data_IF_267309196280
#
_entry.id   IF_267309196280
#
_cell.length_a   1.000
_cell.length_b   1.000
_cell.length_c   1.000
_cell.angle_alpha   90.00
_cell.angle_beta   90.00
_cell.angle_gamma   90.00
#
_symmetry.space_group_name_H-M   'P 1'
#
loop_
_entity.id
_entity.type
_entity.pdbx_description
1 polymer ?
#
# COMPACT_ATOMS: atom_id res chain seq x y z
N UNK A 1 1.80 -46.22 6.93
CA UNK A 1 1.68 -45.02 7.15
C UNK A 1 2.56 -44.59 8.17
N UNK A 2 3.35 -43.19 8.20
CA UNK A 2 4.44 -42.72 8.85
C UNK A 2 2.98 -42.32 10.51
N UNK A 3 4.22 -41.85 11.45
CA UNK A 3 3.41 -41.68 13.10
C UNK A 3 2.55 -40.41 12.83
N UNK A 4 2.77 -39.14 11.95
CA UNK A 4 2.56 -38.02 11.77
C UNK A 4 0.74 -38.19 11.02
N UNK A 5 1.06 -38.89 9.75
CA UNK A 5 -0.46 -38.80 9.32
C UNK A 5 -1.61 -40.25 10.61
N UNK A 6 -0.82 -41.06 11.03
CA UNK A 6 -1.92 -41.69 12.23
C UNK A 6 -2.04 -40.39 13.07
N UNK A 7 -1.40 -39.76 13.44
CA UNK A 7 -1.87 -38.60 14.67
C UNK A 7 -2.63 -37.82 13.83
N UNK A 8 -2.62 -37.07 12.70
CA UNK A 8 -3.39 -36.41 11.91
C UNK A 8 -5.12 -37.01 11.92
N UNK A 9 -4.82 -38.24 11.37
CA UNK A 9 -6.31 -39.35 10.94
C UNK A 9 -7.08 -39.64 12.15
N UNK A 10 -6.64 -39.88 13.25
CA UNK A 10 -6.47 -39.82 14.93
C UNK A 10 -7.52 -38.75 15.03
N UNK A 11 -6.64 -37.22 15.24
CA UNK A 11 -7.57 -36.08 15.84
C UNK A 11 -8.78 -35.96 14.76
N UNK A 12 -9.04 -36.34 13.17
CA UNK A 12 -10.45 -36.15 12.22
C UNK A 12 -11.30 -37.38 12.86
N UNK A 13 -11.13 -37.84 13.24
CA UNK A 13 -12.08 -39.03 13.66
C UNK A 13 -12.28 -38.64 15.03
N UNK A 14 -11.34 -38.25 15.65
CA UNK A 14 -12.36 -37.28 16.93
C UNK A 14 -13.04 -36.57 16.89
N UNK A 15 -12.78 -35.72 16.17
CA UNK A 15 -14.09 -34.29 15.34
C UNK A 15 -14.68 -34.93 14.80
N UNK A 16 -14.80 -35.45 13.73
CA UNK A 16 -16.17 -36.28 13.19
C UNK A 16 -16.70 -37.95 13.60
N UNK A 17 -17.45 -37.70 14.17
CA UNK A 17 -18.39 -39.10 14.24
C UNK A 17 -18.77 -40.28 13.19
N UNK A 18 -17.47 -40.55 12.91
CA UNK A 18 -17.48 -41.40 11.93
C UNK A 18 -17.62 -42.82 12.12
N UNK A 19 -17.95 -43.62 11.10
CA UNK A 19 -18.32 -45.11 11.41
C UNK A 19 -17.27 -45.73 11.07
N UNK A 20 -16.98 -46.98 11.23
CA UNK A 20 -16.12 -48.28 11.25
C UNK A 20 -15.85 -48.23 9.94
N UNK A 21 -16.44 -48.44 8.86
CA UNK A 21 -16.28 -48.51 7.02
C UNK A 21 -15.87 -47.20 6.57
N UNK A 22 -16.36 -45.76 7.11
CA UNK A 22 -15.35 -44.67 6.85
C UNK A 22 -14.34 -44.40 7.25
N UNK A 23 -14.10 -44.30 8.12
CA UNK A 23 -12.54 -44.47 8.76
C UNK A 23 -11.70 -45.87 7.86
N UNK A 24 -12.21 -46.72 7.46
CA UNK A 24 -10.96 -47.80 6.69
C UNK A 24 -10.80 -47.46 5.08
N UNK A 25 -12.52 -47.09 4.84
CA UNK A 25 -11.91 -45.68 3.48
C UNK A 25 -11.02 -44.53 3.60
N UNK A 26 -10.93 -43.94 4.76
CA UNK A 26 -10.61 -42.57 4.85
C UNK A 26 -8.87 -43.28 5.03
N UNK A 27 -8.31 -43.82 6.01
CA UNK A 27 -7.11 -44.77 6.12
C UNK A 27 -6.53 -45.11 4.62
N UNK A 28 -7.32 -45.61 4.05
CA UNK A 28 -6.62 -46.53 2.47
C UNK A 28 -6.45 -45.47 1.58
N UNK A 29 -7.19 -44.33 1.26
CA UNK A 29 -6.98 -43.11 0.52
C UNK A 29 -5.35 -42.18 1.07
N UNK A 30 -5.28 -42.48 2.73
CA UNK A 30 -4.00 -41.95 3.26
C UNK A 30 -2.17 -42.46 3.23
N UNK A 31 -2.94 -43.41 2.74
CA UNK A 31 -1.65 -44.72 2.93
C UNK A 31 -0.72 -44.44 1.43
N UNK A 32 0.43 -43.68 1.03
CA UNK A 32 1.25 -43.83 0.29
C UNK A 32 0.84 -41.91 0.06
N UNK A 33 0.43 -41.37 0.66
CA UNK A 33 0.76 -39.63 1.04
C UNK A 33 1.65 -39.04 1.42
N UNK A 34 2.09 -38.00 1.24
CA UNK A 34 2.96 -36.66 1.89
C UNK A 34 1.70 -36.68 3.10
N UNK A 35 2.60 -36.08 4.35
CA UNK A 35 2.10 -35.25 5.66
C UNK A 35 1.09 -34.03 5.35
N UNK A 36 1.85 -33.42 4.25
CA UNK A 36 1.33 -32.24 3.56
C UNK A 36 -0.31 -32.59 2.76
N UNK A 37 0.01 -33.41 2.01
CA UNK A 37 -0.91 -34.22 1.03
C UNK A 37 -2.38 -34.53 2.41
N UNK A 38 -1.73 -35.42 3.26
CA UNK A 38 -3.04 -35.92 4.24
C UNK A 38 -3.97 -34.85 5.08
N UNK A 39 -2.57 -33.70 5.43
CA UNK A 39 -3.65 -32.50 5.60
C UNK A 39 -4.46 -32.27 5.12
N UNK A 40 -4.07 -32.21 3.80
CA UNK A 40 -5.61 -31.74 2.93
C UNK A 40 -6.20 -32.37 2.29
N UNK A 41 -6.14 -33.84 2.33
CA UNK A 41 -7.50 -34.73 2.09
C UNK A 41 -8.07 -34.83 3.31
N UNK A 42 -7.31 -34.48 4.55
CA UNK A 42 -8.40 -34.56 5.95
C UNK A 42 -8.98 -32.96 6.52
N UNK A 43 -8.74 -32.02 5.75
CA UNK A 43 -9.68 -30.69 5.60
C UNK A 43 -10.64 -30.83 5.11
N UNK A 44 -10.57 -31.26 3.10
CA UNK A 44 -11.62 -31.93 2.38
C UNK A 44 -12.95 -32.84 3.01
N UNK A 45 -12.37 -33.45 3.66
CA UNK A 45 -13.58 -34.47 4.04
C UNK A 45 -14.21 -33.67 5.34
N UNK A 46 -13.72 -32.47 6.31
CA UNK A 46 -14.79 -31.87 7.11
C UNK A 46 -15.92 -31.59 6.34
N UNK A 47 -16.88 -31.30 7.14
CA UNK A 47 -18.40 -30.98 7.05
C UNK A 47 -17.99 -29.57 6.56
N UNK A 48 -18.29 -28.48 5.29
CA UNK A 48 -18.50 -27.40 5.36
C UNK A 48 -19.23 -27.00 6.30
N UNK A 49 -18.91 -26.54 7.58
CA UNK A 49 -19.12 -25.72 8.42
C UNK A 49 -17.88 -24.92 8.74
N UNK A 50 -17.69 -24.14 7.89
CA UNK A 50 -15.95 -23.38 7.88
C UNK A 50 -16.77 -22.26 8.34
N UNK A 51 -17.21 -21.50 9.47
CA UNK A 51 -17.57 -20.33 9.53
C UNK A 51 -15.86 -20.19 9.69
N UNK A 52 -15.59 -18.60 9.09
CA UNK A 52 -14.29 -18.02 9.77
C UNK A 52 -14.43 -17.76 11.22
N UNK A 53 -13.01 -19.01 11.68
CA UNK A 53 -12.99 -18.30 12.84
C UNK A 53 -12.29 -17.52 13.50
N UNK A 54 -12.85 -16.07 14.12
CA UNK A 54 -12.46 -15.00 15.05
C UNK A 54 -12.58 -15.45 16.36
N UNK A 55 -11.44 -15.21 17.47
CA UNK A 55 -12.14 -15.58 18.48
C UNK A 55 -10.66 -14.44 19.15
N UNK A 56 -11.47 -13.99 20.23
CA UNK A 56 -10.71 -13.06 21.22
C UNK A 56 -10.95 -13.43 22.63
N UNK A 57 -9.79 -13.63 23.22
CA UNK A 57 -9.32 -14.11 24.61
C UNK A 57 -8.67 -13.29 25.21
N UNK A 58 -9.00 -12.79 26.33
CA UNK A 58 -8.06 -11.62 27.61
C UNK A 58 -7.49 -12.45 27.94
N UNK A 59 -5.84 -12.14 27.50
CA UNK A 59 -4.27 -12.93 28.43
C UNK A 59 -3.90 -11.96 29.53
N UNK A 60 -3.05 -13.00 29.98
CA UNK A 60 -2.73 -11.43 30.97
C UNK A 60 -1.97 -10.44 31.20
N UNK A 61 -2.02 -9.16 31.46
CA UNK A 61 -1.07 -8.01 31.09
C UNK A 61 -1.49 -7.02 29.79
N UNK A 62 -2.90 -6.85 30.26
CA UNK A 62 -3.52 -5.93 28.93
C UNK A 62 -3.50 -6.90 27.41
N UNK A 63 -3.22 -8.20 27.55
CA UNK A 63 -3.34 -8.40 26.62
C UNK A 63 -4.29 -9.14 25.53
N UNK A 64 -4.64 -9.01 24.04
CA UNK A 64 -5.95 -9.84 23.97
C UNK A 64 -5.10 -10.76 22.83
N UNK A 65 -5.69 -11.88 23.05
CA UNK A 65 -5.10 -13.28 21.77
C UNK A 65 -5.87 -13.03 20.71
N UNK A 66 -5.83 -12.91 19.76
CA UNK A 66 -7.00 -13.12 18.62
C UNK A 66 -6.17 -14.24 17.48
N UNK A 67 -6.85 -15.11 17.62
CA UNK A 67 -7.02 -16.28 16.68
C UNK A 67 -8.11 -15.84 15.35
N UNK A 68 -7.50 -15.76 14.02
CA UNK A 68 -8.44 -15.30 12.98
C UNK A 68 -7.82 -16.71 12.06
N UNK A 69 -8.92 -17.53 10.76
CA UNK A 69 -8.65 -18.06 10.17
C UNK A 69 -8.92 -17.51 8.86
N UNK A 70 -7.28 -17.76 8.10
CA UNK A 70 -7.31 -17.27 6.91
C UNK A 70 -7.53 -17.91 5.52
N UNK A 71 -7.92 -17.43 4.54
CA UNK A 71 -8.42 -17.77 3.40
C UNK A 71 -6.69 -18.27 2.15
N UNK A 72 -6.97 -19.04 1.37
CA UNK A 72 -5.85 -19.48 0.56
C UNK A 72 -5.19 -17.63 -0.24
N UNK A 73 -6.29 -17.12 -0.12
CA UNK A 73 -5.87 -15.78 -1.60
C UNK A 73 -5.47 -14.70 -0.36
N UNK A 74 -6.50 -14.32 0.68
CA UNK A 74 -5.78 -13.91 2.14
C UNK A 74 -4.13 -14.10 2.18
N UNK A 75 -3.81 -15.01 2.49
CA UNK A 75 -2.07 -15.47 2.54
C UNK A 75 -1.29 -15.09 1.58
N UNK A 76 -1.96 -15.77 0.11
CA UNK A 76 -1.13 -14.74 -0.74
C UNK A 76 -1.01 -13.47 -1.09
N UNK A 77 -1.85 -12.42 -0.31
CA UNK A 77 -2.17 -10.98 0.06
C UNK A 77 -0.63 -10.55 0.61
N UNK A 78 -0.31 -11.45 1.87
CA UNK A 78 0.55 -11.61 3.06
C UNK A 78 1.68 -11.66 2.74
N UNK A 79 1.98 -12.79 1.70
CA UNK A 79 3.48 -12.74 1.26
C UNK A 79 3.54 -11.80 -0.01
N UNK A 80 2.76 -11.24 -0.70
CA UNK A 80 2.77 -10.94 -1.53
C UNK A 80 3.14 -9.06 -1.25
N UNK A 81 2.78 -8.70 0.12
CA UNK A 81 2.86 -7.63 0.23
C UNK A 81 4.47 -7.79 1.75
N UNK A 82 4.68 -8.56 1.75
CA UNK A 82 6.55 -9.49 2.40
C UNK A 82 7.31 -8.92 1.41
N UNK A 83 7.04 -9.27 0.01
CA UNK A 83 8.21 -9.34 -0.83
C UNK A 83 7.97 -8.24 -1.86
N UNK A 84 7.23 -7.81 -1.79
CA UNK A 84 6.76 -5.51 -2.15
C UNK A 84 7.85 -5.28 -1.27
N UNK A 85 7.50 -5.28 -0.12
CA UNK A 85 8.87 -4.53 1.41
C UNK A 85 10.05 -5.17 1.29
N UNK A 86 10.46 -6.33 0.36
CA UNK A 86 12.00 -7.00 0.64
C UNK A 86 12.19 -7.26 1.99
N UNK A 87 11.59 -7.32 3.07
CA UNK A 87 12.18 -7.22 4.46
C UNK A 87 11.22 -8.77 5.05
N UNK A 88 12.58 -10.02 5.64
CA UNK A 88 11.73 -10.43 6.10
C UNK A 88 11.19 -10.33 7.33
N UNK A 89 10.03 -10.53 7.70
CA UNK A 89 9.24 -10.52 9.08
C UNK A 89 8.61 -11.66 9.26
N UNK A 90 7.99 -11.44 10.83
CA UNK A 90 7.47 -12.01 11.31
C UNK A 90 5.76 -11.61 10.73
N UNK A 91 4.48 -12.71 10.61
CA UNK A 91 3.21 -12.48 10.20
C UNK A 91 2.92 -11.37 11.50
N UNK A 92 3.77 -11.89 13.01
CA UNK A 92 2.79 -10.66 13.81
C UNK A 92 3.21 -9.05 13.54
N UNK A 93 4.46 -9.26 13.56
CA UNK A 93 5.32 -7.64 12.93
C UNK A 93 4.69 -7.17 11.94
N UNK A 94 4.23 -7.99 10.81
CA UNK A 94 3.42 -7.77 9.79
C UNK A 94 1.95 -7.05 9.75
N UNK A 95 1.24 -7.80 10.69
CA UNK A 95 0.49 -7.00 10.76
C UNK A 95 0.41 -6.07 12.18
N UNK A 96 0.90 -5.72 12.79
CA UNK A 96 1.44 -4.35 13.81
C UNK A 96 1.52 -3.33 12.83
N UNK A 97 2.25 -3.51 12.00
CA UNK A 97 3.02 -2.39 10.43
C UNK A 97 1.41 -2.11 9.87
N UNK A 98 0.83 -2.96 9.30
CA UNK A 98 -0.28 -2.82 8.86
C UNK A 98 -0.99 -2.06 9.53
N UNK A 99 -2.15 -2.59 10.82
CA UNK A 99 -2.80 -1.87 11.61
C UNK A 99 -2.17 -0.17 12.00
N UNK A 100 -1.21 -0.22 11.93
CA UNK A 100 -0.54 1.64 12.00
C UNK A 100 -0.78 2.17 10.69
N UNK A 101 0.05 2.16 10.00
CA UNK A 101 -0.10 2.07 8.68
C UNK A 101 -1.96 2.80 8.37
N UNK A 102 -2.55 1.52 8.33
CA UNK A 102 -3.98 1.69 7.84
C UNK A 102 -4.85 2.76 8.57
N UNK A 103 -4.63 2.40 10.06
CA UNK A 103 -4.66 3.62 11.12
C UNK A 103 -4.76 4.98 10.56
N UNK A 104 -2.98 5.43 10.20
CA UNK A 104 -2.78 6.88 9.89
C UNK A 104 -3.64 7.60 8.57
N UNK A 105 -3.72 5.83 7.45
CA UNK A 105 -4.65 6.70 6.32
C UNK A 105 -5.79 6.95 6.49
N UNK A 106 -6.56 6.41 7.48
CA UNK A 106 -7.74 6.41 7.57
C UNK A 106 -8.24 7.71 8.78
N UNK A 107 -7.54 8.00 9.32
CA UNK A 107 -7.32 8.85 10.32
C UNK A 107 -7.28 10.04 9.31
N UNK A 108 -6.05 10.36 7.86
CA UNK A 108 -5.76 11.45 7.10
C UNK A 108 -7.09 11.47 6.48
N UNK A 109 -8.37 10.43 6.10
CA UNK A 109 -8.87 10.20 5.34
C UNK A 109 -10.15 11.22 5.78
N UNK A 110 -10.58 10.89 7.23
CA UNK A 110 -11.55 10.86 7.78
C UNK A 110 -11.55 12.56 7.68
N UNK A 111 -9.94 12.99 7.95
CA UNK A 111 -9.57 14.78 8.27
C UNK A 111 -9.98 15.57 7.26
N UNK A 112 -10.14 14.88 5.55
CA UNK A 112 -9.80 15.45 5.07
C UNK A 112 -11.32 15.48 4.63
N UNK A 113 -12.20 14.19 4.98
CA UNK A 113 -13.54 14.30 4.53
C UNK A 113 -14.76 14.92 5.61
N UNK A 114 -13.97 15.63 7.19
CA UNK A 114 -14.35 16.73 7.71
C UNK A 114 -14.20 17.72 6.90
N UNK A 115 -12.97 18.52 6.52
CA UNK A 115 -12.70 19.18 5.70
C UNK A 115 -13.42 19.41 4.61
N UNK A 116 -14.02 18.48 3.67
CA UNK A 116 -15.02 18.94 2.64
C UNK A 116 -16.36 19.30 3.25
N UNK A 117 -17.29 18.61 4.75
CA UNK A 117 -18.09 18.39 4.60
C UNK A 117 -18.91 20.07 5.13
N UNK A 118 -18.07 20.70 5.48
CA UNK A 118 -17.81 22.26 5.87
C UNK A 118 -18.21 23.14 4.31
N UNK A 119 -18.05 22.92 3.43
CA UNK A 119 -18.33 23.13 2.62
C UNK A 119 -19.63 23.28 2.07
N UNK A 120 -19.66 22.06 2.30
CA UNK A 120 -21.17 21.77 1.16
C UNK A 120 -22.57 21.76 2.24
N UNK A 121 -22.24 22.10 3.28
CA UNK A 121 -23.51 22.40 4.48
C UNK A 121 -23.85 23.98 4.78
N UNK A 122 -23.83 24.98 3.46
CA UNK A 122 -24.08 26.08 3.73
C UNK A 122 -25.13 26.13 2.03
N UNK A 123 -26.02 25.58 2.13
CA UNK A 123 -27.12 25.96 1.09
C UNK A 123 -28.06 27.06 1.59
N UNK A 124 -27.90 27.99 0.68
CA UNK A 124 -28.59 29.08 0.20
C UNK A 124 -30.04 29.50 1.37
N UNK A 125 -29.87 30.25 2.14
CA UNK A 125 -31.05 30.99 2.29
C UNK A 125 -30.90 32.29 2.01
N UNK A 126 -31.53 32.87 1.33
CA UNK A 126 -31.64 34.31 0.92
C UNK A 126 -32.20 35.04 1.88
N UNK A 127 -31.42 35.98 2.75
CA UNK A 127 -32.32 36.99 3.33
C UNK A 127 -31.51 38.48 2.90
N UNK A 128 -32.20 39.30 2.28
CA UNK A 128 -31.29 40.89 1.96
C UNK A 128 -31.18 41.14 3.43
N UNK A 129 -30.53 42.01 4.11
CA UNK A 129 -30.48 43.12 4.79
C UNK A 129 -29.09 43.47 4.91
N UNK A 130 -28.77 44.58 4.84
CA UNK A 130 -27.72 45.73 4.70
C UNK A 130 -26.32 45.20 4.02
N UNK A 131 -26.77 46.14 2.36
CA UNK A 131 -25.59 46.86 1.79
C UNK A 131 -24.79 47.99 2.37
N UNK A 132 -23.65 47.62 3.14
CA UNK A 132 -22.50 48.36 3.22
C UNK A 132 -21.44 48.58 2.01
N UNK A 133 -21.38 49.17 1.21
CA UNK A 133 -20.54 49.21 -0.24
C UNK A 133 -19.18 49.68 0.22
N UNK A 134 -18.72 48.67 0.69
CA UNK A 134 -16.80 49.02 0.76
C UNK A 134 -16.56 48.65 -0.39
N UNK A 135 -16.34 49.99 -1.61
CA UNK A 135 -15.60 49.97 -3.14
C UNK A 135 -14.20 48.88 -2.29
N UNK A 136 -13.58 47.76 -2.56
CA UNK A 136 -13.40 47.01 -2.43
C UNK A 136 -11.93 47.26 -3.97
N UNK A 137 -10.93 48.12 -3.75
CA UNK A 137 -9.92 48.42 -4.55
C UNK A 137 -9.57 46.94 -4.72
N UNK A 138 -9.41 46.68 -6.61
CA UNK A 138 -8.86 45.58 -6.31
C UNK A 138 -7.37 45.53 -6.27
N UNK A 139 -6.97 44.71 -4.79
CA UNK A 139 -5.58 44.23 -4.77
C UNK A 139 -5.71 43.09 -5.69
N UNK A 140 -4.77 43.79 -6.44
CA UNK A 140 -3.88 43.06 -7.89
C UNK A 140 -3.64 41.66 -7.04
N UNK A 141 -3.78 40.58 -5.78
CA UNK A 141 -3.00 39.50 -5.56
C UNK A 141 -2.06 39.58 -6.64
N UNK A 142 -0.98 39.87 -6.93
CA UNK A 142 0.28 38.68 -7.53
C UNK A 142 0.23 37.12 -7.55
N UNK A 143 -0.22 37.09 -8.34
CA UNK A 143 -0.24 35.24 -8.51
C UNK A 143 1.44 34.74 -8.17
N UNK A 144 1.70 34.84 -6.71
CA UNK A 144 3.09 34.26 -6.47
C UNK A 144 3.04 32.57 -6.90
N UNK A 145 4.15 32.64 -7.75
CA UNK A 145 3.98 31.15 -8.35
C UNK A 145 4.28 30.36 -7.01
N UNK A 146 3.57 29.40 -7.23
CA UNK A 146 3.13 28.51 -5.96
C UNK A 146 4.13 26.89 -6.63
N UNK A 147 5.03 26.15 -5.96
CA UNK A 147 5.67 25.05 -6.15
C UNK A 147 5.11 23.63 -5.63
N UNK A 148 3.56 24.48 -5.21
CA UNK A 148 2.63 23.38 -4.45
C UNK A 148 1.88 22.22 -6.15
N UNK A 149 2.34 21.20 -5.88
CA UNK A 149 1.89 20.33 -6.89
C UNK A 149 0.56 19.99 -6.30
N UNK A 150 -0.89 19.67 -7.13
CA UNK A 150 -1.81 19.70 -6.62
C UNK A 150 -1.94 17.68 -6.71
N UNK A 151 -3.11 17.31 -6.08
CA UNK A 151 -2.85 15.61 -5.99
C UNK A 151 -3.25 15.50 -7.34
N UNK A 152 -4.56 15.88 -8.25
CA UNK A 152 -4.88 15.89 -9.03
C UNK A 152 -3.85 15.85 -10.52
N UNK A 153 -2.77 16.92 -10.16
CA UNK A 153 -1.62 16.91 -11.41
C UNK A 153 -0.84 15.42 -10.96
N UNK A 154 -0.52 14.91 -9.78
CA UNK A 154 0.63 13.91 -9.17
C UNK A 154 -0.32 12.95 -9.65
N UNK A 155 -1.63 12.14 -9.82
CA UNK A 155 -2.41 11.38 -10.61
C UNK A 155 -1.81 11.18 -12.24
N UNK A 156 -2.38 12.42 -12.52
CA UNK A 156 -2.32 12.61 -13.75
C UNK A 156 -0.96 12.10 -14.40
N UNK A 157 0.24 12.90 -13.92
CA UNK A 157 1.50 13.00 -14.24
C UNK A 157 1.65 10.73 -14.37
N UNK A 158 1.54 10.52 -13.02
CA UNK A 158 1.81 9.23 -12.69
C UNK A 158 1.15 8.16 -13.52
N UNK A 159 0.05 8.48 -13.98
CA UNK A 159 -1.06 7.81 -15.05
C UNK A 159 0.22 7.86 -16.80
N UNK A 160 0.28 8.85 -16.76
CA UNK A 160 0.69 9.16 -18.07
C UNK A 160 1.62 8.17 -18.37
N UNK A 161 2.69 8.74 -17.27
CA UNK A 161 3.86 7.66 -16.73
C UNK A 161 3.94 6.35 -16.70
N UNK A 162 2.77 5.59 -16.64
CA UNK A 162 2.43 4.59 -16.69
C UNK A 162 3.22 3.62 -14.97
N UNK A 163 3.80 4.60 -14.13
CA UNK A 163 4.19 4.31 -12.76
C UNK A 163 5.22 3.85 -12.98
N UNK A 164 6.30 4.44 -13.97
CA UNK A 164 7.58 4.11 -14.02
C UNK A 164 8.33 5.49 -14.66
N UNK A 165 9.83 5.04 -14.38
CA UNK A 165 11.10 6.09 -14.60
C UNK A 165 10.85 6.65 -15.87
N UNK A 166 10.88 7.71 -16.46
CA UNK A 166 10.72 8.55 -17.38
C UNK A 166 12.42 9.33 -18.30
N UNK A 167 13.29 8.45 -17.54
CA UNK A 167 14.64 8.20 -18.04
C UNK A 167 15.01 7.86 -19.33
N UNK A 168 15.63 8.21 -20.26
CA UNK A 168 16.30 7.29 -21.44
C UNK A 168 17.69 7.47 -21.53
N UNK A 169 18.06 6.47 -21.69
CA UNK A 169 19.87 6.50 -21.68
C UNK A 169 20.34 6.83 -23.10
N UNK A 170 20.92 8.17 -23.48
CA UNK A 170 21.04 9.03 -24.55
C UNK A 170 22.28 7.31 -25.00
N UNK A 171 22.93 6.54 -24.54
CA UNK A 171 24.01 5.59 -24.91
C UNK A 171 23.37 4.38 -25.70
N UNK A 172 21.80 3.98 -24.81
CA UNK A 172 21.45 2.45 -25.45
C UNK A 172 20.06 2.87 -25.78
N UNK A 173 19.75 4.13 -25.45
CA UNK A 173 18.06 4.38 -26.07
C UNK A 173 16.60 3.90 -25.11
N UNK A 174 17.48 3.05 -23.98
CA UNK A 174 16.53 2.70 -23.39
C UNK A 174 15.70 3.01 -22.33
N UNK A 175 14.79 3.12 -21.79
CA UNK A 175 14.02 3.70 -20.47
C UNK A 175 14.26 2.26 -19.36
N UNK A 176 14.84 3.62 -18.31
CA UNK A 176 14.66 3.23 -17.22
C UNK A 176 13.37 1.97 -16.37
N UNK A 177 14.09 0.99 -16.32
CA UNK A 177 12.89 0.05 -16.03
C UNK A 177 12.08 0.09 -14.16
N UNK A 178 12.68 1.27 -13.38
CA UNK A 178 12.46 1.52 -12.14
C UNK A 178 10.98 1.86 -12.01
N UNK A 179 10.15 1.07 -11.12
CA UNK A 179 8.66 1.43 -10.97
C UNK A 179 8.56 1.28 -9.53
N UNK A 180 9.12 1.17 -8.68
CA UNK A 180 9.25 1.59 -7.40
C UNK A 180 10.12 3.08 -6.89
N UNK A 181 9.62 3.43 -5.79
CA UNK A 181 10.40 5.02 -5.38
C UNK A 181 10.62 6.07 -6.41
N UNK A 182 9.46 6.17 -7.07
CA UNK A 182 9.91 7.16 -7.87
C UNK A 182 9.22 8.58 -7.23
N UNK A 183 10.19 9.57 -7.93
CA UNK A 183 9.76 11.27 -7.25
C UNK A 183 9.45 11.74 -8.63
N UNK A 184 8.33 12.79 -8.01
CA UNK A 184 7.96 13.68 -9.37
C UNK A 184 8.64 14.90 -9.44
N UNK A 185 9.54 14.55 -10.99
CA UNK A 185 10.21 16.19 -10.86
C UNK A 185 9.94 17.11 -11.92
N UNK A 186 10.33 18.41 -12.20
CA UNK A 186 10.40 18.98 -12.81
C UNK A 186 11.37 18.65 -14.09
N UNK A 187 10.97 18.55 -15.32
CA UNK A 187 11.63 19.20 -16.79
C UNK A 187 12.42 20.20 -16.42
N UNK A 188 11.75 21.28 -16.79
CA UNK A 188 12.42 22.48 -16.35
C UNK A 188 11.98 23.09 -14.81
N UNK A 189 13.20 23.20 -13.97
CA UNK A 189 13.23 22.80 -12.28
C UNK A 189 12.55 24.37 -12.15
N UNK A 190 11.59 24.55 -11.03
CA UNK A 190 10.93 25.57 -10.62
C UNK A 190 11.53 26.79 -10.09
N UNK A 191 13.19 26.50 -9.92
CA UNK A 191 13.96 27.82 -9.61
C UNK A 191 14.12 28.28 -11.22
N UNK A 192 14.06 28.09 -11.89
CA UNK A 192 14.28 28.04 -13.14
C UNK A 192 13.22 28.45 -13.94
N UNK A 193 12.34 28.51 -13.40
CA UNK A 193 10.99 29.30 -13.85
C UNK A 193 10.36 28.26 -14.56
N UNK A 194 10.39 26.71 -14.07
CA UNK A 194 9.43 26.13 -14.40
C UNK A 194 7.91 25.66 -13.70
N UNK A 195 6.77 25.47 -14.59
CA UNK A 195 5.76 25.55 -13.73
C UNK A 195 5.31 24.20 -12.68
N UNK A 196 4.34 24.05 -11.63
CA UNK A 196 4.01 23.35 -10.95
C UNK A 196 2.53 23.08 -11.28
N UNK A 197 1.92 23.41 -11.72
CA UNK A 197 0.61 23.15 -12.14
C UNK A 197 0.37 22.42 -13.65
N UNK A 198 1.67 22.73 -14.58
CA UNK A 198 1.83 21.75 -15.87
C UNK A 198 2.11 20.79 -16.11
N UNK A 199 1.20 19.90 -15.94
CA UNK A 199 1.43 18.64 -16.15
C UNK A 199 2.76 18.32 -17.27
N UNK A 200 2.93 18.96 -18.10
CA UNK A 200 3.64 18.54 -19.36
C UNK A 200 5.57 18.99 -18.75
N UNK A 201 5.53 19.83 -17.80
CA UNK A 201 6.74 20.25 -16.86
C UNK A 201 6.75 19.43 -15.93
N UNK A 202 6.25 18.21 -15.60
CA UNK A 202 6.05 16.88 -14.69
C UNK A 202 6.59 15.71 -15.23
N UNK A 203 7.79 15.25 -14.73
CA UNK A 203 7.67 13.51 -15.09
C UNK A 203 8.46 12.55 -13.67
N UNK A 204 8.33 11.70 -13.25
CA UNK A 204 8.43 10.69 -12.70
C UNK A 204 10.04 10.21 -12.99
N UNK A 205 10.63 9.78 -12.10
CA UNK A 205 12.07 9.48 -12.33
C UNK A 205 12.41 8.82 -11.01
N UNK A 206 13.31 7.70 -10.57
CA UNK A 206 13.86 7.16 -9.75
C UNK A 206 14.83 7.76 -8.82
N UNK A 207 15.22 7.79 -7.70
CA UNK A 207 15.91 8.51 -7.18
C UNK A 207 17.34 8.72 -7.80
N UNK A 208 18.05 7.80 -8.44
CA UNK A 208 19.20 7.94 -9.22
C UNK A 208 19.03 8.77 -10.05
N UNK A 209 18.05 8.89 -11.19
CA UNK A 209 17.99 9.71 -12.28
C UNK A 209 17.39 10.96 -11.82
N UNK A 210 16.58 11.15 -11.04
CA UNK A 210 16.47 12.24 -9.88
C UNK A 210 18.20 13.18 -9.63
N UNK A 211 18.65 12.46 -9.02
CA UNK A 211 20.04 12.74 -8.71
C UNK A 211 20.75 13.35 -9.90
N UNK A 212 20.79 12.44 -10.88
CA UNK A 212 21.86 12.45 -11.83
C UNK A 212 21.10 13.97 -13.29
N UNK A 213 19.59 14.27 -12.88
CA UNK A 213 19.00 15.09 -13.73
C UNK A 213 19.34 16.60 -12.86
N UNK A 214 19.40 16.77 -11.33
CA UNK A 214 19.39 17.48 -10.97
C UNK A 214 21.37 18.30 -10.74
N UNK A 215 22.02 17.39 -10.68
CA UNK A 215 23.51 17.66 -11.21
C UNK A 215 23.61 17.93 -12.60
N UNK A 216 22.82 17.58 -13.81
CA UNK A 216 23.00 18.21 -14.97
C UNK A 216 22.47 19.69 -15.09
N UNK A 217 21.08 19.91 -14.18
CA UNK A 217 20.67 21.34 -14.17
C UNK A 217 21.37 22.14 -13.01
N UNK A 218 21.97 21.83 -12.25
CA UNK A 218 22.69 22.34 -11.34
C UNK A 218 23.80 22.66 -10.77
N UNK A 219 24.66 21.83 -11.49
CA UNK A 219 25.84 21.34 -11.61
C UNK A 219 26.79 20.57 -10.78
N UNK A 220 27.89 20.13 -10.48
CA UNK A 220 28.09 19.27 -9.41
C UNK A 220 28.57 19.86 -8.00
N UNK A 221 29.27 21.06 -8.61
CA UNK A 221 29.31 21.98 -7.12
C UNK A 221 27.75 22.33 -5.99
N UNK A 222 27.25 23.05 -6.88
CA UNK A 222 26.11 22.90 -6.09
C UNK A 222 24.91 21.79 -5.24
N UNK A 223 25.13 20.80 -6.18
CA UNK A 223 24.60 19.50 -5.37
C UNK A 223 25.11 18.76 -4.66
N UNK A 224 26.44 19.12 -4.92
CA UNK A 224 27.52 18.62 -3.68
C UNK A 224 26.86 18.61 -2.24
N UNK A 225 26.69 19.97 -1.74
CA UNK A 225 25.88 20.38 -0.39
C UNK A 225 25.00 19.27 -0.61
N UNK A 226 24.02 18.87 -1.12
CA UNK A 226 22.83 18.18 -0.94
C UNK A 226 22.91 16.66 -1.21
N UNK A 227 23.96 16.19 -1.72
CA UNK A 227 23.82 14.47 -2.20
C UNK A 227 25.14 14.25 -1.14
N UNK A 228 25.50 13.61 -0.47
CA UNK A 228 26.36 13.02 0.22
C UNK A 228 27.58 12.10 -0.39
N UNK A 229 27.16 11.41 -1.17
CA UNK A 229 27.71 10.62 -2.52
C UNK A 229 28.79 11.49 -3.44
N UNK A 230 28.86 13.02 -3.73
CA UNK A 230 29.21 13.74 -3.68
C UNK A 230 30.31 14.88 -3.51
N UNK A 231 29.95 14.60 -2.27
CA UNK A 231 31.31 15.17 -1.43
C UNK A 231 32.56 14.45 -1.25
N UNK A 232 33.71 15.64 -1.08
CA UNK A 232 35.21 15.43 -1.84
C UNK A 232 35.59 14.10 -0.59
#
# INVERSE_FOLDING_TARGET
MNLTQISLAKSHFRELKTTKEEKQVILSSLENQSARSTERILAELKPETFKPIETERPVRGDKIELTLTLDEDQVKDLEEIQRLMGKSMTKLELVKMMTKLTLESLKKEKLKTVGNKRKTEVVKVKTDIYKTKREAQPALRSSERSRYISRSTIREVRERDGSRCQYIDPLTNKQCEAIHHLHIEHKMPFAKGGSSQDVENLELLCATHNRLKAIQQFGHSKMSDYIPSLRD
#
